data_IF_813980455283
#
_entry.id   IF_813980455283
#
_cell.length_a   1.000
_cell.length_b   1.000
_cell.length_c   1.000
_cell.angle_alpha   90.00
_cell.angle_beta   90.00
_cell.angle_gamma   90.00
#
_symmetry.space_group_name_H-M   'P 1'
#
loop_
_entity.id
_entity.type
_entity.pdbx_description
1 polymer ?
#
# COMPACT_ATOMS: atom_id res chain seq x y z
N UNK A 1 -13.31 18.54 -41.09
CA UNK A 1 -12.01 18.01 -41.78
C UNK A 1 -10.60 18.95 -40.42
N UNK A 2 -10.89 19.53 -40.15
CA UNK A 2 -9.96 19.67 -38.69
C UNK A 2 -10.03 18.79 -37.56
N UNK A 3 -10.82 18.22 -37.37
CA UNK A 3 -10.92 17.31 -36.16
C UNK A 3 -9.89 16.00 -36.19
N UNK A 4 -9.92 15.46 -37.56
CA UNK A 4 -9.16 14.26 -38.04
C UNK A 4 -7.58 14.46 -37.52
N UNK A 5 -6.92 15.87 -37.91
CA UNK A 5 -5.67 16.06 -37.77
C UNK A 5 -5.02 16.52 -36.09
N UNK A 6 -6.05 16.53 -35.62
CA UNK A 6 -5.40 17.20 -34.05
C UNK A 6 -5.27 15.49 -33.32
N UNK A 7 -6.30 14.64 -33.99
CA UNK A 7 -6.54 13.40 -32.92
C UNK A 7 -5.29 12.11 -33.25
N UNK A 8 -4.34 12.33 -34.31
CA UNK A 8 -3.37 11.53 -34.84
C UNK A 8 -2.01 12.00 -34.10
N UNK A 9 -1.74 13.23 -33.38
CA UNK A 9 -0.79 13.86 -32.91
C UNK A 9 -0.93 13.73 -31.40
N UNK A 10 -1.94 13.58 -30.92
CA UNK A 10 -1.83 13.96 -29.73
C UNK A 10 -2.05 12.65 -28.66
N UNK A 11 -1.14 12.13 -28.17
CA UNK A 11 -0.96 11.86 -26.27
C UNK A 11 -1.93 10.30 -26.85
N UNK A 12 -1.51 9.60 -27.34
CA UNK A 12 -1.62 7.75 -27.39
C UNK A 12 -0.89 7.53 -26.30
N UNK A 13 -1.13 7.27 -25.06
CA UNK A 13 -0.03 7.13 -24.23
C UNK A 13 0.63 5.40 -24.84
N UNK A 14 2.17 5.54 -25.63
CA UNK A 14 1.95 5.42 -26.50
C UNK A 14 1.79 3.51 -25.94
N UNK A 15 1.41 2.66 -26.50
CA UNK A 15 1.27 1.36 -26.26
C UNK A 15 2.66 1.14 -26.36
N UNK A 16 2.83 1.42 -25.42
CA UNK A 16 4.55 1.12 -25.61
C UNK A 16 5.03 -0.51 -26.51
N UNK A 17 5.47 0.24 -27.70
CA UNK A 17 5.48 -1.11 -28.98
C UNK A 17 5.61 -2.44 -28.34
N UNK A 18 4.97 -3.55 -28.89
CA UNK A 18 4.73 -4.69 -28.52
C UNK A 18 6.66 -5.55 -28.42
N UNK A 19 7.47 -5.36 -28.47
CA UNK A 19 9.04 -5.70 -27.73
C UNK A 19 8.60 -6.01 -26.23
N UNK A 20 8.60 -7.28 -26.30
CA UNK A 20 8.79 -7.68 -24.89
C UNK A 20 10.04 -7.74 -24.35
N UNK A 21 10.78 -6.76 -24.41
CA UNK A 21 12.08 -6.47 -24.44
C UNK A 21 11.79 -5.88 -22.70
N UNK A 22 12.37 -6.59 -21.70
CA UNK A 22 12.44 -5.98 -20.44
C UNK A 22 13.14 -4.43 -20.35
N UNK A 23 12.83 -3.95 -19.09
CA UNK A 23 14.23 -2.47 -19.73
C UNK A 23 15.03 -3.20 -18.89
N UNK A 24 16.30 -2.30 -18.39
CA UNK A 24 17.41 -2.56 -17.89
C UNK A 24 17.31 -1.90 -16.61
N UNK A 25 17.48 -2.62 -15.55
CA UNK A 25 17.66 -1.96 -14.52
C UNK A 25 18.27 -0.76 -14.36
N UNK A 26 19.93 -0.60 -14.77
CA UNK A 26 21.01 0.21 -14.57
C UNK A 26 20.10 1.42 -15.66
N UNK A 27 20.08 1.08 -16.44
CA UNK A 27 19.02 2.49 -17.18
C UNK A 27 18.18 3.44 -16.64
N UNK A 28 17.12 2.35 -15.92
CA UNK A 28 16.22 3.37 -14.82
C UNK A 28 17.21 3.71 -13.87
N UNK A 29 18.09 3.19 -13.03
CA UNK A 29 18.33 3.83 -12.15
C UNK A 29 19.17 5.40 -12.19
N UNK A 30 19.24 5.68 -13.67
CA UNK A 30 20.38 6.71 -14.10
C UNK A 30 19.25 7.62 -14.03
N UNK A 31 18.13 7.30 -13.86
CA UNK A 31 16.70 8.29 -14.35
C UNK A 31 15.94 8.39 -13.03
N UNK A 32 16.67 7.84 -12.07
CA UNK A 32 15.48 8.32 -10.67
C UNK A 32 16.31 10.05 -9.94
N UNK A 33 14.91 10.36 -9.60
CA UNK A 33 15.23 11.91 -9.24
C UNK A 33 15.18 11.60 -7.65
N UNK A 34 17.33 12.29 -7.50
CA UNK A 34 17.58 12.05 -5.86
C UNK A 34 18.62 12.65 -5.82
N UNK A 35 18.82 13.63 -4.93
CA UNK A 35 19.68 14.65 -4.91
C UNK A 35 21.35 13.91 -5.05
N UNK A 36 22.09 13.84 -5.64
CA UNK A 36 23.64 13.53 -4.97
C UNK A 36 23.97 13.68 -3.65
N UNK A 37 24.21 12.74 -3.23
CA UNK A 37 25.11 12.22 -2.35
C UNK A 37 24.30 11.53 -0.87
N UNK A 38 23.01 11.51 -1.85
CA UNK A 38 21.92 10.60 -0.88
C UNK A 38 21.61 9.29 -0.88
N UNK A 39 21.62 8.63 -0.07
CA UNK A 39 21.78 7.17 -0.19
C UNK A 39 20.20 6.64 -0.08
N UNK A 40 18.91 6.41 -0.45
CA UNK A 40 17.91 6.70 -0.14
C UNK A 40 17.02 5.22 -0.07
N UNK A 41 17.00 4.19 1.73
CA UNK A 41 16.62 2.82 1.88
C UNK A 41 15.19 2.98 2.90
N UNK A 42 14.28 3.87 2.29
CA UNK A 42 13.03 3.92 2.77
C UNK A 42 12.23 3.50 2.31
N UNK A 43 12.78 2.65 0.76
CA UNK A 43 11.21 2.14 -0.17
C UNK A 43 10.11 2.19 0.51
N UNK A 44 9.81 0.90 1.48
CA UNK A 44 8.62 0.53 1.99
C UNK A 44 8.02 1.85 2.44
N UNK A 45 8.28 2.73 2.88
CA UNK A 45 7.46 4.13 3.04
C UNK A 45 6.98 4.19 1.80
N UNK A 46 7.98 5.27 0.92
CA UNK A 46 7.48 5.68 -0.49
C UNK A 46 8.62 5.31 -1.49
N UNK A 47 8.18 5.19 -2.95
CA UNK A 47 9.41 4.91 -3.80
C UNK A 47 9.68 6.45 -4.30
N UNK A 48 11.08 6.71 -5.16
CA UNK A 48 11.30 7.95 -5.56
C UNK A 48 10.97 8.65 -6.99
N UNK A 49 11.08 9.55 -7.01
CA UNK A 49 10.43 10.11 -8.67
C UNK A 49 11.17 9.21 -9.70
N UNK A 50 10.77 9.51 -10.53
CA UNK A 50 11.44 8.74 -12.01
C UNK A 50 11.10 9.68 -12.81
N UNK A 51 12.30 10.28 -13.70
CA UNK A 51 12.14 11.08 -14.45
C UNK A 51 11.56 10.66 -15.74
N UNK A 52 11.15 9.85 -16.31
CA UNK A 52 10.70 10.04 -17.71
C UNK A 52 9.14 10.02 -17.06
N UNK A 53 8.35 9.58 -15.95
CA UNK A 53 7.08 9.65 -15.76
C UNK A 53 6.53 11.45 -15.23
N UNK A 54 7.70 11.67 -14.96
CA UNK A 54 7.54 13.58 -14.23
C UNK A 54 7.26 13.88 -16.28
N UNK A 55 8.02 13.57 -16.82
CA UNK A 55 8.21 14.40 -18.34
C UNK A 55 6.79 14.17 -19.16
N UNK A 56 6.47 12.38 -18.97
CA UNK A 56 4.74 12.43 -19.61
C UNK A 56 3.93 13.20 -18.68
N UNK A 57 3.76 13.31 -17.44
CA UNK A 57 2.88 14.18 -16.71
C UNK A 57 2.93 15.39 -16.90
N UNK A 58 4.32 15.83 -17.01
CA UNK A 58 4.14 17.36 -17.92
C UNK A 58 3.33 17.74 -19.52
N UNK A 59 3.96 16.69 -20.20
CA UNK A 59 2.93 16.36 -21.70
C UNK A 59 1.74 16.48 -21.92
N UNK A 60 1.04 15.69 -20.51
CA UNK A 60 -0.02 15.31 -20.34
C UNK A 60 -1.08 16.80 -19.71
N UNK A 61 -0.01 17.75 -19.10
CA UNK A 61 -0.74 18.76 -18.29
C UNK A 61 -0.81 19.84 -19.53
N UNK A 62 -0.13 19.71 -20.78
CA UNK A 62 -0.30 20.90 -22.13
C UNK A 62 -1.78 20.65 -22.21
N UNK A 63 -2.42 19.86 -22.21
CA UNK A 63 -3.98 19.76 -22.85
C UNK A 63 -4.85 19.43 -21.81
N UNK A 64 -4.60 19.25 -20.04
CA UNK A 64 -5.46 19.03 -19.44
C UNK A 64 -6.45 19.63 -18.83
N UNK A 65 -7.55 19.09 -19.32
CA UNK A 65 -8.87 20.00 -18.74
C UNK A 65 -9.72 19.52 -17.64
N UNK A 66 -10.58 19.70 -17.09
CA UNK A 66 -11.45 19.07 -15.71
C UNK A 66 -12.06 17.81 -16.74
N UNK A 67 -12.20 16.80 -15.58
CA UNK A 67 -13.42 15.23 -16.71
C UNK A 67 -14.60 16.46 -16.34
N UNK A 68 -15.77 15.12 -16.74
CA UNK A 68 -17.17 15.65 -16.95
C UNK A 68 -18.16 16.98 -17.58
N UNK A 69 -17.29 17.02 -18.90
CA UNK A 69 -17.51 17.96 -20.28
C UNK A 69 -17.26 17.32 -21.32
N UNK A 70 -18.65 17.04 -22.03
CA UNK A 70 -18.57 15.86 -23.45
C UNK A 70 -18.29 17.25 -24.68
N UNK A 71 -18.29 18.67 -24.29
CA UNK A 71 -18.42 19.54 -25.24
C UNK A 71 -16.59 20.22 -25.44
N UNK A 72 -16.11 19.84 -24.40
CA UNK A 72 -14.85 20.21 -24.77
C UNK A 72 -13.31 19.59 -24.74
N UNK A 73 -12.63 19.68 -26.28
CA UNK A 73 -12.10 18.61 -26.81
C UNK A 73 -11.20 18.26 -25.84
N UNK A 74 -10.29 19.38 -24.85
CA UNK A 74 -9.49 18.74 -23.88
C UNK A 74 -10.00 17.94 -22.95
N UNK A 75 -11.27 18.56 -22.41
CA UNK A 75 -12.03 17.75 -20.99
C UNK A 75 -12.09 15.96 -21.63
N UNK A 76 -12.57 16.01 -22.91
CA UNK A 76 -13.03 14.94 -23.66
C UNK A 76 -11.40 13.85 -23.59
N UNK A 77 -10.39 14.73 -23.43
CA UNK A 77 -9.33 13.28 -23.99
C UNK A 77 -9.19 13.20 -22.76
N UNK A 78 -9.02 14.14 -21.58
CA UNK A 78 -8.71 14.17 -20.30
C UNK A 78 -9.50 13.21 -19.69
N UNK A 79 -10.93 12.68 -20.21
CA UNK A 79 -11.18 11.61 -19.50
C UNK A 79 -11.41 10.52 -19.91
N UNK A 80 -11.05 10.80 -21.28
CA UNK A 80 -10.33 9.04 -21.79
C UNK A 80 -8.98 8.77 -21.20
N UNK A 81 -8.16 9.10 -21.49
CA UNK A 81 -7.01 9.36 -20.71
C UNK A 81 -6.70 8.47 -18.98
N UNK A 82 -8.22 9.01 -18.34
CA UNK A 82 -8.45 8.70 -17.00
C UNK A 82 -8.97 7.19 -17.28
N UNK A 83 -9.73 7.08 -18.11
CA UNK A 83 -10.80 5.72 -18.10
C UNK A 83 -9.77 5.14 -18.71
N UNK A 84 -8.56 5.07 -19.63
CA UNK A 84 -7.60 4.15 -20.03
C UNK A 84 -6.27 3.85 -18.94
N UNK A 85 -6.07 4.68 -18.33
CA UNK A 85 -5.19 4.23 -17.25
C UNK A 85 -5.81 3.37 -16.02
N UNK A 86 -7.02 3.55 -15.61
CA UNK A 86 -8.03 2.78 -14.91
C UNK A 86 -8.36 1.37 -15.36
N UNK A 87 -8.23 1.04 -16.65
CA UNK A 87 -8.38 -0.06 -17.42
C UNK A 87 -7.39 -0.49 -17.42
N UNK A 88 -6.28 -0.33 -17.82
CA UNK A 88 -4.77 -0.44 -17.53
C UNK A 88 -4.30 -1.25 -16.82
N UNK A 89 -4.26 -0.26 -15.25
CA UNK A 89 -4.29 -0.48 -14.11
C UNK A 89 -4.81 -1.60 -13.87
N UNK A 90 -5.72 -2.06 -14.12
CA UNK A 90 -6.49 -3.63 -14.05
C UNK A 90 -6.00 -4.79 -14.42
N UNK A 91 -5.61 -4.08 -15.72
CA UNK A 91 -4.94 -5.33 -16.49
C UNK A 91 -3.34 -5.66 -15.81
N UNK A 92 -2.96 -4.53 -15.18
CA UNK A 92 -1.61 -4.80 -14.89
C UNK A 92 -1.62 -5.00 -13.22
N UNK A 93 -2.64 -5.32 -12.58
CA UNK A 93 -2.70 -5.73 -11.43
C UNK A 93 -3.43 -7.52 -11.59
N UNK A 94 -3.42 -7.29 -12.72
CA UNK A 94 -4.17 -9.04 -12.94
C UNK A 94 -5.50 -9.30 -12.33
N UNK A 95 -6.23 -8.00 -12.27
CA UNK A 95 -7.66 -8.24 -12.04
C UNK A 95 -8.82 -8.29 -13.18
N UNK A 96 -9.52 -9.19 -12.91
CA UNK A 96 -10.53 -9.88 -13.82
C UNK A 96 -11.95 -8.80 -13.72
N UNK A 97 -12.67 -9.39 -14.78
CA UNK A 97 -13.81 -7.90 -14.60
C UNK A 97 -14.57 -8.06 -13.52
N UNK A 98 -14.77 -9.06 -12.87
CA UNK A 98 -14.91 -8.94 -11.25
C UNK A 98 -14.77 -8.10 -10.72
N UNK A 99 -14.50 -7.35 -10.61
CA UNK A 99 -13.65 -5.98 -9.89
C UNK A 99 -14.14 -4.63 -10.57
N UNK A 100 -14.38 -3.98 -9.27
CA UNK A 100 -14.30 -2.21 -9.36
C UNK A 100 -12.91 -2.08 -9.48
N UNK A 101 -12.14 -1.05 -10.17
CA UNK A 101 -10.99 0.16 -9.04
C UNK A 101 -11.41 1.58 -9.46
N UNK A 102 -11.26 1.57 -7.90
CA UNK A 102 -11.52 2.91 -7.21
C UNK A 102 -10.37 3.93 -7.06
N UNK A 103 -10.54 4.84 -7.79
CA UNK A 103 -9.44 5.78 -7.26
C UNK A 103 -9.28 6.12 -5.41
N UNK A 104 -9.23 6.69 -4.75
CA UNK A 104 -9.35 7.10 -3.74
C UNK A 104 -8.34 8.40 -3.12
N UNK A 105 -8.20 8.80 -1.82
CA UNK A 105 -7.37 9.93 -1.58
C UNK A 105 -5.75 9.45 -1.34
N UNK A 106 -5.66 9.24 -0.26
CA UNK A 106 -3.99 9.02 0.37
C UNK A 106 -3.88 8.11 0.77
N UNK A 107 -3.11 7.29 -0.61
CA UNK A 107 -3.07 5.68 0.02
C UNK A 107 -3.42 4.63 -0.19
N UNK A 108 -3.47 3.47 0.60
CA UNK A 108 -4.59 2.29 1.04
C UNK A 108 -4.97 2.64 2.50
N UNK A 109 -4.95 3.64 2.93
CA UNK A 109 -5.51 4.64 4.08
C UNK A 109 -6.83 4.86 3.65
N UNK A 110 -6.74 5.69 2.26
CA UNK A 110 -7.99 6.28 2.00
C UNK A 110 -8.92 4.65 1.19
N UNK A 111 -8.36 3.82 0.93
CA UNK A 111 -8.41 2.65 0.05
C UNK A 111 -9.55 1.76 1.08
N UNK A 112 -9.01 1.57 2.68
CA UNK A 112 -9.39 1.12 3.76
C UNK A 112 -10.37 1.65 4.02
N UNK A 113 -10.74 3.03 4.40
CA UNK A 113 -11.59 4.18 4.73
C UNK A 113 -13.00 3.50 3.50
N UNK A 114 -12.55 4.03 2.35
CA UNK A 114 -13.17 4.02 1.29
C UNK A 114 -14.14 2.23 0.82
N UNK A 115 -13.49 1.07 1.46
CA UNK A 115 -14.01 -0.57 1.82
C UNK A 115 -14.64 -0.27 2.94
N UNK A 116 -14.47 0.39 4.17
CA UNK A 116 -15.14 0.57 5.41
C UNK A 116 -16.45 1.59 5.41
N UNK A 117 -16.31 2.40 4.43
CA UNK A 117 -17.75 2.94 3.92
C UNK A 117 -18.62 1.95 2.96
N UNK A 118 -18.05 1.40 2.14
CA UNK A 118 -18.87 0.47 1.18
C UNK A 118 -19.55 -0.53 1.81
N UNK A 119 -18.87 -1.25 2.83
CA UNK A 119 -19.08 -2.40 3.41
C UNK A 119 -19.83 -1.94 5.15
N UNK A 120 -20.36 -0.17 4.79
CA UNK A 120 -21.11 0.39 6.14
C UNK A 120 -20.69 0.04 7.23
N UNK A 121 -19.60 -0.43 7.78
CA UNK A 121 -18.80 -0.32 9.11
C UNK A 121 -17.92 0.67 9.64
N UNK A 122 -18.05 1.70 8.41
CA UNK A 122 -16.93 2.86 8.65
C UNK A 122 -18.22 3.82 9.84
N UNK A 123 -17.64 4.81 10.61
CA UNK A 123 -17.97 5.41 11.85
C UNK A 123 -17.08 6.64 11.66
N UNK A 124 -17.39 7.64 11.89
CA UNK A 124 -16.68 9.27 12.15
C UNK A 124 -16.65 9.02 14.01
N UNK A 125 -15.66 9.34 14.94
CA UNK A 125 -15.58 9.73 16.03
C UNK A 125 -16.53 10.55 16.45
N UNK A 126 -16.89 11.45 15.86
CA UNK A 126 -18.28 12.42 15.87
C UNK A 126 -19.57 11.54 15.79
N UNK A 127 -19.59 11.05 14.84
CA UNK A 127 -20.64 10.17 14.65
C UNK A 127 -21.20 9.41 15.95
N UNK A 128 -20.09 8.72 16.58
CA UNK A 128 -19.80 7.64 17.21
C UNK A 128 -20.86 8.05 18.29
N UNK A 129 -19.79 9.28 19.03
CA UNK A 129 -20.44 10.51 20.18
C UNK A 129 -21.99 10.69 19.84
N UNK A 130 -21.77 10.96 18.97
CA UNK A 130 -23.62 11.54 18.62
C UNK A 130 -24.58 10.18 18.98
N UNK A 131 -24.24 9.25 18.14
CA UNK A 131 -25.41 8.06 18.62
C UNK A 131 -24.88 7.61 20.20
N UNK A 132 -23.77 7.81 20.58
CA UNK A 132 -23.79 7.25 21.89
C UNK A 132 -23.94 5.92 21.80
N UNK A 133 -22.65 4.67 22.62
CA UNK A 133 -22.45 3.61 22.83
C UNK A 133 -23.48 2.62 23.37
N UNK A 134 -24.23 3.15 24.00
CA UNK A 134 -25.53 2.38 24.60
C UNK A 134 -26.34 1.97 23.19
N UNK A 135 -26.45 2.77 22.17
CA UNK A 135 -27.40 2.24 20.77
C UNK A 135 -26.14 2.19 20.23
N UNK A 136 -25.08 1.86 19.96
CA UNK A 136 -24.40 1.21 19.07
C UNK A 136 -24.10 -0.45 19.16
N UNK A 137 -24.52 -0.60 20.51
CA UNK A 137 -24.30 -1.84 21.38
C UNK A 137 -25.93 -3.11 20.87
N UNK A 138 -26.92 -2.06 20.71
CA UNK A 138 -27.97 -2.86 19.95
C UNK A 138 -27.80 -3.09 18.36
N UNK A 139 -26.92 -2.63 17.64
CA UNK A 139 -26.59 -3.34 16.45
C UNK A 139 -25.94 -4.63 16.58
N UNK A 140 -26.20 -5.56 15.36
CA UNK A 140 -25.68 -6.75 15.10
C UNK A 140 -24.68 -6.47 14.07
N UNK A 141 -23.68 -5.85 15.14
CA UNK A 141 -22.37 -5.76 14.32
C UNK A 141 -21.71 -6.98 14.14
N UNK A 142 -21.04 -6.50 12.80
CA UNK A 142 -20.08 -7.72 11.98
C UNK A 142 -18.61 -8.02 13.12
N UNK A 143 -18.45 -8.76 12.39
CA UNK A 143 -16.72 -9.34 13.05
C UNK A 143 -15.54 -8.98 12.29
N UNK A 144 -15.12 -8.16 12.73
CA UNK A 144 -13.82 -7.69 11.70
C UNK A 144 -12.77 -8.52 12.58
N UNK A 145 -12.37 -10.03 11.44
CA UNK A 145 -11.10 -10.16 11.72
C UNK A 145 -9.62 -9.55 11.54
N UNK A 146 -8.70 -9.20 12.01
CA UNK A 146 -7.35 -9.17 11.87
C UNK A 146 -5.85 -9.48 11.88
N UNK A 147 -4.85 -9.45 10.96
CA UNK A 147 -3.55 -10.23 11.02
C UNK A 147 -2.86 -9.38 12.57
N UNK A 148 -1.82 -10.28 12.28
CA UNK A 148 -0.70 -9.75 13.36
C UNK A 148 0.12 -8.10 12.81
N UNK A 149 0.35 -8.34 11.51
CA UNK A 149 0.98 -7.69 10.76
C UNK A 149 0.45 -6.20 10.27
N UNK A 150 -0.65 -5.72 10.92
CA UNK A 150 -1.74 -4.83 10.35
C UNK A 150 -1.17 -3.06 10.46
N UNK A 151 -1.43 -2.58 9.58
CA UNK A 151 -0.78 -1.23 9.45
C UNK A 151 -1.91 -0.62 10.51
N UNK A 152 -1.75 0.45 10.95
CA UNK A 152 -2.59 1.71 11.83
C UNK A 152 -3.52 1.79 11.11
N UNK A 153 -3.79 1.90 9.69
CA UNK A 153 -4.82 2.33 8.98
C UNK A 153 -5.69 1.07 9.35
N UNK A 154 -5.66 0.05 9.27
CA UNK A 154 -6.64 -1.23 9.56
C UNK A 154 -6.93 -1.25 10.86
N UNK A 155 -5.89 -1.48 11.39
CA UNK A 155 -5.97 -1.60 13.32
C UNK A 155 -6.80 -0.77 13.83
N UNK A 156 -6.24 0.75 13.86
CA UNK A 156 -7.35 1.64 14.71
C UNK A 156 -8.63 1.81 13.82
N UNK A 157 -8.72 2.17 12.95
CA UNK A 157 -9.84 2.46 11.81
C UNK A 157 -10.81 0.94 12.14
N UNK A 158 -10.43 -0.27 12.31
CA UNK A 158 -11.74 -1.20 12.28
C UNK A 158 -12.02 -1.58 14.11
N UNK A 159 -10.84 -0.74 15.16
CA UNK A 159 -11.53 -0.82 16.72
C UNK A 159 -12.06 0.63 16.89
N UNK A 160 -12.25 1.33 15.60
CA UNK A 160 -13.33 2.67 16.43
C UNK A 160 -14.40 2.54 15.35
N UNK A 161 -14.31 1.17 14.09
CA UNK A 161 -15.75 1.06 12.95
C UNK A 161 -16.95 0.74 14.21
N UNK A 162 -17.77 0.34 13.54
CA UNK A 162 -18.92 -0.24 13.61
C UNK A 162 -18.98 -2.12 13.66
N UNK A 163 -18.23 -2.55 14.11
CA UNK A 163 -17.97 -3.73 13.68
C UNK A 163 -17.18 -4.26 15.56
N UNK A 164 -16.98 -6.01 15.93
CA UNK A 164 -16.31 -6.36 16.60
C UNK A 164 -15.48 -6.67 16.50
N UNK A 165 -13.98 -6.28 16.76
CA UNK A 165 -12.74 -6.96 16.51
C UNK A 165 -11.82 -8.05 17.03
N UNK A 166 -11.50 -8.89 16.57
CA UNK A 166 -10.22 -9.55 16.16
C UNK A 166 -9.36 -9.75 16.16
N UNK A 167 -8.48 -9.62 16.98
CA UNK A 167 -6.85 -10.09 16.30
C UNK A 167 -6.88 -11.66 16.32
N UNK A 168 -5.46 -12.06 15.09
CA UNK A 168 -4.94 -13.34 15.10
C UNK A 168 -3.60 -12.93 15.67
N UNK A 169 -3.43 -13.79 16.46
CA UNK A 169 -1.75 -13.43 16.71
C UNK A 169 -0.74 -14.48 15.88
N UNK A 170 0.46 -14.24 16.32
CA UNK A 170 1.26 -15.32 15.44
C UNK A 170 1.48 -16.46 16.55
N UNK A 171 2.09 -17.37 15.99
CA UNK A 171 2.61 -18.49 16.60
C UNK A 171 4.05 -18.46 16.96
N UNK A 172 4.09 -19.51 17.67
CA UNK A 172 5.39 -19.83 18.67
C UNK A 172 6.55 -19.65 17.23
N UNK A 173 6.27 -19.92 16.06
CA UNK A 173 7.41 -20.07 14.83
C UNK A 173 7.25 -18.11 14.44
N UNK A 174 6.37 -17.65 14.74
CA UNK A 174 6.52 -16.40 14.84
C UNK A 174 5.66 -16.14 13.29
N UNK A 175 4.82 -17.13 12.97
CA UNK A 175 4.23 -17.00 11.92
C UNK A 175 2.53 -16.78 12.27
N UNK A 176 1.35 -16.31 11.08
CA UNK A 176 0.27 -16.02 11.91
C UNK A 176 -0.55 -17.42 12.27
N UNK A 177 -1.13 -17.48 13.73
CA UNK A 177 -2.04 -18.62 14.11
C UNK A 177 -3.27 -19.18 12.95
N UNK A 178 -2.95 -20.22 12.43
CA UNK A 178 -3.70 -20.79 11.59
C UNK A 178 -4.97 -21.24 12.43
N UNK A 179 -4.44 -21.83 13.21
CA UNK A 179 -5.41 -22.59 14.25
C UNK A 179 -6.28 -21.78 15.42
N UNK A 180 -5.70 -20.39 15.56
CA UNK A 180 -6.47 -19.59 16.28
C UNK A 180 -7.50 -19.09 15.50
N UNK A 181 -6.91 -18.55 13.81
CA UNK A 181 -7.82 -18.01 12.77
C UNK A 181 -9.07 -19.06 13.20
N UNK A 182 -9.08 -20.42 12.13
CA UNK A 182 -10.08 -21.58 12.18
C UNK A 182 -10.76 -21.43 13.35
N UNK A 183 -10.50 -21.38 14.69
CA UNK A 183 -11.40 -21.50 15.76
C UNK A 183 -11.92 -20.19 16.02
N UNK A 184 -11.56 -19.31 15.87
CA UNK A 184 -12.42 -18.17 16.10
C UNK A 184 -13.49 -18.23 14.63
N UNK A 185 -13.24 -18.27 13.70
CA UNK A 185 -14.08 -18.38 12.94
C UNK A 185 -15.32 -19.81 12.79
N UNK A 186 -14.81 -20.83 13.36
CA UNK A 186 -15.76 -21.78 14.05
C UNK A 186 -17.07 -21.41 14.95
N UNK A 187 -16.62 -20.02 16.24
CA UNK A 187 -17.06 -19.96 16.64
C UNK A 187 -18.07 -18.87 16.47
N UNK A 188 -17.59 -17.88 15.48
CA UNK A 188 -18.64 -17.16 15.22
C UNK A 188 -19.09 -17.10 13.47
N UNK A 189 -18.99 -18.60 13.30
CA UNK A 189 -19.78 -19.15 11.43
C UNK A 189 -20.85 -18.61 11.67
N UNK A 190 -22.29 -18.12 11.97
CA UNK A 190 -22.90 -17.40 12.15
C UNK A 190 -23.25 -15.97 12.22
N UNK A 191 -22.16 -14.86 12.15
CA UNK A 191 -21.72 -13.69 12.07
C UNK A 191 -21.44 -13.35 10.88
N UNK A 192 -21.92 -12.19 10.03
CA UNK A 192 -21.29 -11.62 9.83
C UNK A 192 -19.07 -11.55 9.34
N UNK A 193 -19.30 -11.95 8.68
CA UNK A 193 -17.21 -11.85 8.90
C UNK A 193 -16.52 -11.15 7.68
N UNK A 194 -15.80 -10.12 8.14
CA UNK A 194 -15.05 -8.90 7.37
C UNK A 194 -13.76 -9.55 8.14
N UNK A 195 -12.84 -10.18 7.32
CA UNK A 195 -11.21 -9.97 7.46
C UNK A 195 -10.25 -9.09 6.57
N UNK A 196 -9.43 -9.12 7.71
CA UNK A 196 -8.24 -7.77 6.82
C UNK A 196 -6.88 -8.23 7.35
N UNK A 197 -6.03 -8.45 6.12
CA UNK A 197 -4.77 -9.05 6.25
C UNK A 197 -3.94 -8.31 5.70
N UNK A 198 -2.00 -7.78 6.16
CA UNK A 198 -1.55 -7.50 5.55
C UNK A 198 -0.84 -8.95 5.03
N UNK A 199 -0.80 -8.50 3.37
CA UNK A 199 -0.17 -9.44 2.42
C UNK A 199 1.21 -9.57 2.57
N UNK A 200 2.01 -8.64 2.96
CA UNK A 200 3.46 -8.72 3.64
C UNK A 200 3.25 -7.62 4.37
N UNK A 201 4.33 -8.37 5.40
CA UNK A 201 4.24 -6.95 7.16
C UNK A 201 5.37 -5.91 6.51
N UNK A 202 4.92 -4.51 6.90
CA UNK A 202 5.43 -3.45 6.67
C UNK A 202 7.13 -3.07 7.28
N UNK A 203 7.47 -4.17 8.31
CA UNK A 203 8.59 -3.76 9.10
C UNK A 203 9.39 -5.23 8.98
N UNK A 204 9.20 -6.30 9.28
CA UNK A 204 9.70 -7.57 9.03
C UNK A 204 9.90 -8.55 7.25
N UNK A 205 8.67 -7.41 6.53
CA UNK A 205 8.60 -8.03 5.25
C UNK A 205 8.05 -9.24 5.25
N UNK A 206 7.82 -9.92 5.94
CA UNK A 206 7.00 -11.51 5.84
C UNK A 206 5.87 -11.34 5.53
N UNK A 207 5.59 -12.36 4.11
CA UNK A 207 4.81 -12.70 3.04
C UNK A 207 3.48 -13.73 4.41
N UNK A 208 2.44 -13.06 4.12
CA UNK A 208 1.41 -14.00 4.75
C UNK A 208 1.01 -14.82 2.92
N UNK A 209 0.58 -15.85 4.17
CA UNK A 209 -0.47 -17.00 2.83
C UNK A 209 -1.71 -16.79 2.99
N UNK A 210 -1.70 -15.66 1.96
CA UNK A 210 -3.06 -15.10 1.67
C UNK A 210 -4.24 -16.27 1.09
N UNK A 211 -3.73 -17.31 0.19
CA UNK A 211 -4.52 -18.13 -0.39
C UNK A 211 -5.22 -19.00 0.91
N UNK A 212 -4.08 -19.52 1.75
CA UNK A 212 -4.58 -20.04 3.28
C UNK A 212 -5.89 -19.73 3.63
N UNK A 213 -5.34 -18.21 4.08
CA UNK A 213 -6.39 -17.65 4.90
C UNK A 213 -7.76 -17.22 3.75
N UNK A 214 -7.90 -17.22 2.57
CA UNK A 214 -8.77 -16.80 1.82
C UNK A 214 -9.88 -18.04 1.91
N UNK A 215 -8.93 -19.73 1.70
CA UNK A 215 -9.62 -20.32 2.01
C UNK A 215 -10.32 -21.06 3.36
N UNK A 216 -9.66 -20.70 4.25
CA UNK A 216 -10.70 -20.92 5.57
C UNK A 216 -11.56 -19.52 5.75
N UNK A 217 -11.42 -18.51 5.58
CA UNK A 217 -12.46 -16.87 5.33
C UNK A 217 -13.74 -17.34 5.00
N UNK A 218 -13.26 -18.21 3.09
CA UNK A 218 -14.81 -18.50 2.51
C UNK A 218 -15.29 -19.77 3.06
N UNK A 219 -14.84 -20.67 3.63
CA UNK A 219 -15.34 -21.68 4.61
C UNK A 219 -16.76 -21.38 5.38
N UNK A 220 -16.84 -20.17 5.89
CA UNK A 220 -17.63 -19.56 7.13
C UNK A 220 -18.39 -18.03 6.18
N UNK A 221 -18.35 -18.25 4.28
CA UNK A 221 -19.24 -16.94 3.97
C UNK A 221 -18.42 -15.58 4.28
N UNK A 222 -17.41 -15.72 4.95
CA UNK A 222 -16.47 -14.00 4.86
C UNK A 222 -16.32 -13.63 3.71
N UNK A 223 -15.79 -12.02 4.18
CA UNK A 223 -15.14 -11.33 2.86
C UNK A 223 -13.75 -11.21 3.31
N UNK A 224 -12.59 -11.54 2.42
CA UNK A 224 -11.08 -11.18 2.70
C UNK A 224 -10.60 -10.11 1.61
N UNK A 225 -10.87 -8.76 2.91
CA UNK A 225 -9.66 -7.84 2.10
C UNK A 225 -8.25 -8.12 2.77
N UNK A 226 -7.66 -7.46 1.44
CA UNK A 226 -5.52 -7.73 1.59
C UNK A 226 -5.18 -6.39 1.46
N UNK A 227 -4.31 -5.81 2.75
CA UNK A 227 -3.52 -4.63 2.70
C UNK A 227 -2.17 -5.23 1.55
N UNK A 228 -2.16 -4.88 0.44
CA UNK A 228 -1.31 -4.66 -0.45
C UNK A 228 -0.16 -3.47 -0.82
N UNK A 229 -0.48 -2.65 0.02
CA UNK A 229 0.59 -1.80 0.10
C UNK A 229 2.20 -1.99 0.14
N UNK A 230 2.55 -2.58 1.28
CA UNK A 230 3.94 -3.10 0.83
C UNK A 230 4.45 -3.99 0.01
N UNK A 231 3.40 -4.99 -0.68
CA UNK A 231 3.89 -6.05 -1.39
C UNK A 231 3.97 -5.75 -2.90
N UNK A 232 3.14 -5.01 -3.02
CA UNK A 232 2.15 -4.42 -4.92
C UNK A 232 3.19 -4.19 -5.31
N UNK A 233 4.74 -2.86 -4.30
CA UNK A 233 5.91 -2.56 -5.42
C UNK A 233 6.49 -3.69 -6.21
N UNK A 234 6.63 -5.03 -5.76
CA UNK A 234 7.33 -6.28 -6.10
C UNK A 234 6.28 -7.44 -6.32
N UNK A 235 5.54 -7.22 -6.56
CA UNK A 235 4.55 -8.59 -6.69
C UNK A 235 3.21 -8.34 -7.10
N UNK A 236 2.26 -9.26 -7.58
CA UNK A 236 1.02 -9.12 -7.60
C UNK A 236 0.55 -10.47 -7.05
N UNK A 237 -0.88 -9.98 -6.22
CA UNK A 237 -1.65 -10.90 -5.80
C UNK A 237 -2.86 -12.07 -6.82
N UNK A 238 -2.79 -12.77 -6.57
CA UNK A 238 -3.94 -13.95 -7.28
C UNK A 238 -5.28 -13.19 -7.38
N UNK A 239 -6.02 -12.73 -8.38
CA UNK A 239 -7.28 -12.18 -8.02
C UNK A 239 -8.79 -13.15 -7.70
N UNK A 240 -8.30 -14.73 -7.79
CA UNK A 240 -9.29 -15.84 -6.96
C UNK A 240 -8.91 -15.94 -5.92
N UNK A 241 -8.17 -14.99 -4.86
CA UNK A 241 -8.12 -15.34 -3.95
C UNK A 241 -7.81 -14.07 -2.66
N UNK A 242 -9.07 -13.07 -2.93
CA UNK A 242 -9.20 -12.00 -2.17
C UNK A 242 -11.00 -11.33 -2.94
N UNK A 243 -11.24 -9.98 -1.72
CA UNK A 243 -12.20 -9.74 -2.61
C UNK A 243 -12.27 -8.22 -2.46
N UNK A 244 -11.19 -7.84 -1.74
CA UNK A 244 -11.02 -6.23 -1.74
C UNK A 244 -9.34 -6.02 -1.76
N UNK A 245 -8.64 -5.23 -2.16
CA UNK A 245 -7.42 -5.07 -1.96
C UNK A 245 -7.04 -3.27 -1.76
N UNK A 246 -6.41 -2.96 -0.91
CA UNK A 246 -5.56 -1.51 -0.65
C UNK A 246 -4.50 -1.45 -1.21
N UNK A 247 -4.18 -0.10 -1.99
CA UNK A 247 -3.06 -0.11 -2.61
C UNK A 247 -2.34 1.11 -2.86
N UNK A 248 -1.21 1.62 -2.27
CA UNK A 248 -0.15 2.87 -2.01
C UNK A 248 0.57 2.70 -3.36
N UNK A 249 0.20 3.18 -4.36
CA UNK A 249 0.90 3.27 -6.07
C UNK A 249 2.04 4.09 -5.75
N UNK A 250 2.11 5.10 -4.20
CA UNK A 250 3.18 5.93 -3.97
C UNK A 250 4.58 5.26 -3.28
N UNK A 251 4.27 4.01 -3.49
CA UNK A 251 5.37 3.52 -2.77
C UNK A 251 5.94 2.47 -4.15
N UNK A 252 5.92 2.77 -4.94
CA UNK A 252 6.37 2.07 -6.26
C UNK A 252 6.94 3.59 -6.87
N UNK A 253 8.07 3.10 -7.40
CA UNK A 253 9.39 3.70 -8.42
C UNK A 253 8.44 4.54 -9.29
N UNK A 254 8.45 6.05 -9.10
CA UNK A 254 7.66 7.12 -10.15
C UNK A 254 6.40 7.48 -9.70
N UNK A 255 6.01 6.64 -8.77
CA UNK A 255 4.62 6.54 -7.97
C UNK A 255 4.04 8.26 -7.42
N UNK A 256 5.19 8.28 -6.68
CA UNK A 256 4.95 9.82 -6.10
C UNK A 256 4.08 10.74 -6.12
N UNK A 257 3.08 10.72 -5.37
CA UNK A 257 1.74 11.78 -5.51
C UNK A 257 0.64 11.04 -6.22
N UNK A 258 1.08 9.67 -6.58
CA UNK A 258 -0.32 9.22 -6.91
C UNK A 258 -1.40 9.00 -6.04
N UNK A 259 -2.73 9.14 -6.23
CA UNK A 259 -3.72 8.23 -5.14
C UNK A 259 -3.88 6.82 -4.94
N UNK A 260 -4.56 6.60 -3.73
CA UNK A 260 -4.86 5.35 -3.39
C UNK A 260 -5.82 4.54 -4.01
N UNK A 261 -5.95 3.40 -4.03
CA UNK A 261 -6.97 2.66 -5.22
C UNK A 261 -7.00 1.16 -4.06
N UNK A 262 -8.66 1.28 -4.20
CA UNK A 262 -8.97 0.14 -4.11
C UNK A 262 -9.83 -1.13 -4.90
N UNK A 263 -9.05 -1.88 -5.07
CA UNK A 263 -9.93 -2.80 -6.54
C UNK A 263 -11.14 -3.82 -5.12
N UNK A 264 -11.81 -3.87 -5.88
CA UNK A 264 -13.43 -4.39 -4.67
C UNK A 264 -13.71 -5.64 -5.80
N UNK A 265 -14.90 -6.67 -5.50
CA UNK A 265 -15.15 -7.10 -6.23
C UNK A 265 -16.87 -6.57 -6.41
N UNK A 266 -17.01 -6.54 -7.25
CA UNK A 266 -18.83 -6.11 -7.81
C UNK A 266 -19.98 -6.50 -6.75
N UNK A 267 -19.82 -7.71 -6.40
CA UNK A 267 -21.40 -8.46 -5.68
C UNK A 267 -21.19 -7.56 -4.19
N UNK A 268 -19.94 -6.49 -3.94
CA UNK A 268 -20.23 -5.94 -2.47
C UNK A 268 -20.06 -4.87 -2.57
N UNK A 269 -20.31 -3.86 -3.55
CA UNK A 269 -20.71 -2.42 -3.98
C UNK A 269 -22.25 -2.35 -4.11
N UNK A 270 -23.14 -1.66 -3.24
CA UNK A 270 -24.26 -1.48 -3.43
C UNK A 270 -24.36 0.05 -4.47
N UNK A 271 -25.98 -0.19 -4.78
CA UNK A 271 -25.65 0.93 -5.86
C UNK A 271 -26.58 1.92 -5.66
N UNK A 272 -25.58 2.96 -4.25
CA UNK A 272 -25.79 4.00 -3.54
C UNK A 272 -24.35 4.44 -3.33
N UNK A 273 -23.70 5.44 -3.14
CA UNK A 273 -22.56 6.30 -3.04
C UNK A 273 -22.58 5.98 -1.28
N UNK A 274 -21.13 6.33 -0.83
CA UNK A 274 -20.63 6.10 0.69
C UNK A 274 -20.86 7.77 0.83
N UNK A 275 -20.67 8.82 -0.11
CA UNK A 275 -21.05 10.07 -0.41
C UNK A 275 -21.51 10.71 -1.10
N UNK A 276 -22.71 11.04 -1.04
CA UNK A 276 -24.07 12.10 -1.74
C UNK A 276 -23.15 13.23 -1.96
N UNK A 277 -22.67 13.42 -3.28
CA UNK A 277 -22.12 14.55 -3.59
C UNK A 277 -22.13 14.72 -4.84
N UNK A 278 -21.47 16.26 -5.51
CA UNK A 278 -20.97 16.16 -7.08
C UNK A 278 -20.71 15.16 -7.48
N UNK A 279 -20.89 15.17 -8.97
CA UNK A 279 -20.19 13.74 -9.56
C UNK A 279 -20.91 12.57 -9.71
N UNK A 280 -21.95 12.33 -8.34
CA UNK A 280 -22.18 11.42 -8.22
C UNK A 280 -23.67 10.62 -8.51
N UNK A 281 -24.10 12.04 -8.98
CA UNK A 281 -25.53 12.30 -9.58
C UNK A 281 -25.81 12.23 -11.54
N UNK A 282 -26.98 11.63 -11.54
CA UNK A 282 -26.89 11.88 -12.83
C UNK A 282 -27.81 13.00 -12.88
N UNK A 283 -28.95 13.86 -12.19
CA UNK A 283 -29.96 14.53 -11.81
C UNK A 283 -30.17 15.01 -10.92
N UNK A 284 -30.13 16.47 -10.44
CA UNK A 284 -30.17 17.33 -9.24
C UNK A 284 -31.57 17.98 -9.98
N UNK A 285 -32.35 17.86 -8.99
CA UNK A 285 -33.80 19.26 -8.67
C UNK A 285 -33.81 19.94 -7.58
N UNK A 286 -34.64 21.13 -7.41
CA UNK A 286 -34.54 21.72 -6.28
C UNK A 286 -34.99 20.81 -4.69
N UNK A 287 -35.89 19.62 -5.43
CA UNK A 287 -36.29 19.07 -4.57
C UNK A 287 -35.92 17.36 -4.49
N UNK A 288 -35.11 17.19 -5.62
CA UNK A 288 -35.15 15.31 -5.60
C UNK A 288 -33.37 15.38 -6.49
N UNK A 289 -33.17 14.29 -6.67
CA UNK A 289 -31.82 13.38 -7.33
C UNK A 289 -31.91 12.33 -7.68
N UNK A 290 -30.82 11.95 -8.53
CA UNK A 290 -30.88 10.53 -9.41
C UNK A 290 -29.28 10.38 -9.21
N UNK A 291 -29.03 9.37 -8.29
CA UNK A 291 -27.33 8.70 -8.54
C UNK A 291 -27.48 8.38 -10.12
N UNK A 292 -25.68 8.54 -10.72
CA UNK A 292 -25.20 7.52 -11.76
C UNK A 292 -25.63 6.05 -11.11
N UNK A 293 -25.77 5.16 -12.25
CA UNK A 293 -25.52 3.91 -12.02
C UNK A 293 -24.03 3.20 -12.02
N UNK A 294 -22.80 3.70 -12.74
CA UNK A 294 -21.47 3.88 -12.70
C UNK A 294 -21.30 3.75 -11.35
N UNK A 295 -20.47 2.23 -10.88
CA UNK A 295 -19.81 2.10 -9.50
C UNK A 295 -19.16 3.25 -8.65
N UNK A 296 -17.76 2.82 -9.94
CA UNK A 296 -16.80 4.17 -10.08
C UNK A 296 -17.14 5.72 -9.90
N UNK A 297 -18.28 5.92 -11.13
CA UNK A 297 -18.62 7.71 -10.09
C UNK A 297 -18.88 7.87 -9.12
N UNK A 298 -19.87 6.77 -8.42
CA UNK A 298 -20.52 6.82 -6.99
C UNK A 298 -19.30 6.90 -6.64
N UNK A 299 -18.42 6.43 -6.33
CA UNK A 299 -17.14 6.14 -5.52
C UNK A 299 -16.46 7.09 -5.36
N UNK A 300 -16.19 7.70 -6.76
CA UNK A 300 -15.53 8.94 -6.82
C UNK A 300 -16.25 10.41 -7.31
N UNK A 301 -16.70 10.59 -5.76
CA UNK A 301 -17.33 11.73 -6.25
C UNK A 301 -16.52 13.14 -6.33
N UNK A 302 -17.45 14.23 -6.81
CA UNK A 302 -16.45 15.06 -7.24
C UNK A 302 -15.06 15.38 -8.34
N UNK A 303 -14.51 16.27 -8.43
CA UNK A 303 -13.30 16.06 -9.50
C UNK A 303 -12.46 14.74 -8.80
N UNK A 304 -12.10 13.88 -9.96
CA UNK A 304 -11.42 12.54 -9.85
C UNK A 304 -10.33 12.93 -9.36
N UNK A 305 -8.96 11.80 -8.66
CA UNK A 305 -7.85 12.30 -8.91
C UNK A 305 -7.17 11.83 -10.55
N UNK A 306 -7.09 13.07 -11.16
CA UNK A 306 -7.17 12.67 -12.74
C UNK A 306 -5.39 12.35 -12.59
N UNK A 307 -5.00 12.94 -12.51
CA UNK A 307 -3.10 13.31 -12.68
C UNK A 307 -2.49 11.79 -11.77
N UNK A 308 -3.25 11.76 -10.85
CA UNK A 308 -2.76 10.97 -9.34
C UNK A 308 -2.93 9.61 -9.77
N UNK A 309 -3.93 9.25 -10.71
CA UNK A 309 -4.57 7.62 -11.28
C UNK A 309 -3.52 7.66 -12.24
N UNK A 310 -3.23 8.66 -13.18
CA UNK A 310 -2.73 8.21 -14.19
C UNK A 310 -1.42 8.10 -13.88
N UNK A 311 -0.76 8.77 -12.97
CA UNK A 311 1.09 8.34 -12.42
C UNK A 311 0.78 7.35 -11.78
N UNK A 312 -0.30 6.80 -11.13
CA UNK A 312 -0.42 5.24 -11.15
C UNK A 312 -0.21 4.17 -11.76
N UNK A 313 -0.98 4.22 -12.78
CA UNK A 313 -1.21 3.76 -14.14
C UNK A 313 0.85 3.47 -14.39
N UNK A 314 1.00 4.51 -14.31
CA UNK A 314 3.02 4.88 -15.00
C UNK A 314 3.59 4.24 -14.25
N UNK A 315 3.12 4.07 -13.49
CA UNK A 315 4.64 3.88 -11.65
C UNK A 315 4.33 2.00 -12.09
N UNK A 316 2.77 1.39 -12.25
CA UNK A 316 2.90 -0.02 -12.49
C UNK A 316 3.46 -0.29 -13.55
N UNK A 317 3.22 0.74 -14.71
CA UNK A 317 3.38 -0.23 -15.69
C UNK A 317 5.09 -0.06 -16.06
N UNK A 318 5.99 0.57 -15.25
CA UNK A 318 7.38 1.26 -15.50
C UNK A 318 7.61 -0.31 -14.38
N UNK A 319 7.28 -0.62 -13.72
CA UNK A 319 7.44 -1.90 -12.82
C UNK A 319 7.23 -3.38 -13.11
N UNK A 320 6.47 -3.63 -14.15
CA UNK A 320 6.10 -4.51 -14.96
C UNK A 320 7.21 -4.74 -16.41
N UNK A 321 7.04 -3.40 -16.88
CA UNK A 321 8.62 -3.21 -17.90
C UNK A 321 10.09 -3.75 -17.34
N UNK A 322 10.18 -3.15 -15.85
CA UNK A 322 11.15 -3.97 -15.65
C UNK A 322 11.08 -5.53 -15.29
N UNK A 323 10.06 -5.82 -14.83
CA UNK A 323 9.48 -7.43 -14.70
C UNK A 323 9.78 -7.57 -13.56
N UNK A 324 8.52 -8.68 -12.84
CA UNK A 324 8.50 -8.93 -11.76
C UNK A 324 9.94 -9.87 -11.29
N UNK A 325 9.86 -10.94 -12.74
CA UNK A 325 11.05 -11.98 -11.64
C UNK A 325 12.60 -11.03 -11.84
N UNK A 326 12.77 -10.11 -12.51
CA UNK A 326 14.42 -9.41 -12.46
C UNK A 326 14.05 -8.79 -11.44
N UNK A 327 12.72 -7.99 -10.66
CA UNK A 327 13.07 -7.00 -9.30
C UNK A 327 13.14 -8.09 -8.36
N UNK A 328 12.57 -9.47 -8.58
CA UNK A 328 12.39 -10.29 -7.22
C UNK A 328 14.06 -11.05 -6.93
N UNK A 329 14.26 -11.16 -8.49
CA UNK A 329 15.81 -12.07 -7.96
C UNK A 329 16.64 -10.78 -7.69
N UNK A 330 16.70 -9.58 -8.21
CA UNK A 330 18.11 -8.30 -7.86
C UNK A 330 17.36 -8.00 -6.21
N UNK A 331 16.39 -8.34 -5.66
CA UNK A 331 16.23 -8.06 -4.07
C UNK A 331 16.44 -9.21 -3.17
N UNK A 332 16.23 -10.36 -3.53
CA UNK A 332 16.71 -11.72 -3.31
C UNK A 332 18.18 -11.45 -2.88
N UNK A 333 18.94 -11.26 -4.05
CA UNK A 333 20.58 -11.68 -4.58
C UNK A 333 20.83 -10.07 -2.80
N UNK A 334 19.98 -9.12 -2.97
CA UNK A 334 20.98 -7.87 -2.52
C UNK A 334 20.40 -8.01 -0.83
N UNK A 335 19.25 -8.69 -1.14
CA UNK A 335 18.55 -9.10 0.82
C UNK A 335 19.25 -9.61 1.37
N UNK A 336 20.07 -10.86 0.39
CA UNK A 336 21.05 -11.86 1.00
C UNK A 336 21.92 -11.02 1.52
N UNK A 337 22.69 -10.71 0.48
CA UNK A 337 24.21 -10.05 0.55
C UNK A 337 24.06 -9.16 2.28
N UNK A 338 22.99 -8.25 2.16
CA UNK A 338 22.39 -7.04 3.41
C UNK A 338 22.71 -8.08 4.65
N UNK A 339 21.83 -9.31 5.04
CA UNK A 339 21.62 -9.61 6.15
C UNK A 339 22.80 -10.31 6.25
N UNK A 340 23.72 -11.43 5.06
CA UNK A 340 24.59 -12.23 5.79
C UNK A 340 25.99 -10.68 6.34
N UNK A 341 26.02 -9.58 6.30
CA UNK A 341 26.90 -8.75 6.88
C UNK A 341 26.41 -8.21 7.77
N UNK A 342 24.67 -8.12 8.08
CA UNK A 342 24.10 -7.66 9.16
C UNK A 342 24.48 -8.60 10.78
N UNK A 343 24.03 -9.53 10.07
CA UNK A 343 24.74 -10.81 11.03
C UNK A 343 25.64 -10.76 11.45
N UNK A 344 27.01 -10.48 11.07
CA UNK A 344 28.33 -10.20 11.61
C UNK A 344 28.29 -9.94 12.37
N UNK A 345 27.64 -8.75 12.82
CA UNK A 345 28.00 -7.07 13.96
C UNK A 345 27.18 -7.56 15.09
N UNK A 346 28.09 -7.85 16.07
CA UNK A 346 27.27 -8.41 17.58
C UNK A 346 26.53 -7.77 18.21
N UNK A 347 26.82 -6.09 18.12
CA UNK A 347 25.96 -5.50 17.94
C UNK A 347 24.53 -5.28 17.77
N UNK A 348 24.27 -5.69 16.92
CA UNK A 348 23.03 -5.57 16.36
C UNK A 348 21.63 -6.30 16.99
N UNK A 349 20.40 -5.78 17.25
CA UNK A 349 19.45 -7.10 17.00
C UNK A 349 18.60 -7.17 16.23
N UNK A 350 18.58 -8.03 15.20
CA UNK A 350 17.62 -8.50 14.34
C UNK A 350 16.41 -8.72 14.49
N UNK A 351 15.32 -8.40 14.00
CA UNK A 351 14.00 -8.71 14.17
C UNK A 351 13.20 -9.52 13.36
N UNK A 352 14.27 -9.24 12.53
CA UNK A 352 13.51 -10.14 10.54
C UNK A 352 13.73 -11.91 10.73
N UNK A 353 12.80 -12.94 11.20
CA UNK A 353 12.91 -13.99 10.90
C UNK A 353 13.60 -14.46 9.67
N UNK A 354 14.73 -15.63 10.06
CA UNK A 354 15.39 -16.20 9.20
C UNK A 354 14.81 -17.01 8.18
N UNK A 355 13.53 -17.67 8.77
CA UNK A 355 13.32 -18.54 7.53
C UNK A 355 11.74 -18.37 7.40
N UNK A 356 11.24 -17.30 6.84
CA UNK A 356 10.15 -17.05 6.68
C UNK A 356 10.27 -16.47 4.93
N UNK A 357 9.43 -17.06 4.02
CA UNK A 357 9.07 -15.63 3.36
C UNK A 357 8.94 -14.45 3.58
N UNK A 358 10.05 -13.80 2.71
CA UNK A 358 9.67 -11.72 2.85
C UNK A 358 10.16 -11.33 1.97
N UNK A 359 10.24 -10.14 1.83
CA UNK A 359 10.64 -8.80 1.35
C UNK A 359 11.76 -8.63 1.94
N UNK A 360 13.01 -8.07 0.85
CA UNK A 360 14.04 -7.06 1.51
C UNK A 360 14.34 -6.63 2.47
N UNK A 361 13.18 -6.18 3.33
CA UNK A 361 12.97 -5.02 4.70
C UNK A 361 13.59 -5.56 5.91
N UNK A 362 14.30 -4.86 6.38
CA UNK A 362 14.74 -4.77 7.58
C UNK A 362 14.39 -4.45 8.87
N UNK A 363 13.81 -5.02 10.06
CA UNK A 363 13.93 -4.20 11.45
C UNK A 363 15.11 -4.47 12.38
N UNK A 364 15.74 -3.58 12.43
CA UNK A 364 17.03 -3.98 13.72
C UNK A 364 17.03 -2.98 14.68
N UNK A 365 17.97 -3.17 16.14
CA UNK A 365 18.10 -2.37 16.67
C UNK A 365 19.89 -2.22 16.91
N UNK A 366 20.25 -1.23 17.51
CA UNK A 366 21.84 -1.51 18.01
C UNK A 366 21.75 -1.39 19.53
N UNK A 367 22.52 -2.87 19.89
CA UNK A 367 22.50 -2.82 21.79
C UNK A 367 23.18 -1.14 22.22
N UNK A 368 22.30 -0.34 22.80
CA UNK A 368 23.01 0.89 24.17
C UNK A 368 22.78 1.70 23.20
N UNK A 369 22.44 2.17 21.83
CA UNK A 369 22.26 3.18 20.72
C UNK A 369 20.21 3.15 20.27
N UNK A 370 19.73 4.63 20.76
CA UNK A 370 18.02 5.26 20.23
C UNK A 370 18.41 4.78 18.96
N UNK A 371 17.59 3.82 18.27
CA UNK A 371 16.76 4.00 17.00
C UNK A 371 16.66 5.11 16.02
N UNK A 372 16.62 5.97 17.27
CA UNK A 372 15.86 7.58 16.54
C UNK A 372 17.92 8.36 16.10
N UNK A 373 18.94 7.69 17.20
CA UNK A 373 19.97 8.71 17.28
C UNK A 373 20.43 8.21 16.30
N UNK A 374 20.24 6.54 16.10
CA UNK A 374 21.31 6.13 14.97
C UNK A 374 20.93 6.50 13.74
N UNK A 375 19.60 6.24 13.19
CA UNK A 375 18.69 6.59 12.04
C UNK A 375 19.73 8.09 11.88
N UNK A 376 19.29 9.48 12.67
CA UNK A 376 20.33 10.60 12.15
C UNK A 376 21.26 10.27 12.13
N UNK A 377 22.58 9.73 13.10
CA UNK A 377 24.22 9.19 12.48
C UNK A 377 24.25 9.34 11.01
N UNK A 378 23.19 8.16 10.88
CA UNK A 378 23.41 7.49 9.14
C UNK A 378 22.90 8.85 8.44
N UNK A 379 21.99 9.54 8.34
CA UNK A 379 21.74 10.53 7.91
C UNK A 379 22.63 11.86 7.36
N UNK A 380 22.80 11.86 8.78
CA UNK A 380 23.76 13.55 8.53
C UNK A 380 25.28 13.27 8.42
N UNK A 381 25.83 12.07 8.53
CA UNK A 381 27.22 11.71 8.39
C UNK A 381 27.09 11.23 7.26
N UNK A 382 26.49 9.81 6.79
CA UNK A 382 26.72 9.13 5.54
C UNK A 382 25.80 9.57 4.60
N UNK A 383 24.63 10.75 4.52
CA UNK A 383 23.52 10.64 3.56
C UNK A 383 22.21 9.50 3.58
N UNK A 384 22.43 8.77 3.95
CA UNK A 384 21.81 7.57 3.80
C UNK A 384 20.31 7.89 5.01
N UNK A 385 19.29 7.47 4.11
CA UNK A 385 17.98 7.87 4.65
C UNK A 385 17.16 6.63 5.10
N UNK A 386 17.28 6.38 6.20
CA UNK A 386 16.47 4.97 6.56
C UNK A 386 15.20 5.94 7.50
N UNK A 387 14.56 4.92 8.14
CA UNK A 387 13.32 4.77 8.95
C UNK A 387 13.66 4.80 10.35
N UNK A 388 13.36 5.35 11.16
CA UNK A 388 13.12 4.77 12.82
C UNK A 388 12.04 4.78 13.53
N UNK A 389 11.46 4.46 14.33
CA UNK A 389 10.33 4.32 15.18
C UNK A 389 9.58 2.93 14.86
N UNK A 390 8.13 2.82 14.91
CA UNK A 390 6.99 1.79 14.75
C UNK A 390 6.57 1.73 13.76
N UNK A 391 6.84 2.39 12.50
CA UNK A 391 6.83 2.25 11.33
C UNK A 391 5.17 2.10 10.57
N UNK A 392 4.25 2.87 12.30
CA UNK A 392 2.85 2.36 11.89
C UNK A 392 1.89 0.68 12.39
N UNK A 393 2.93 0.43 12.64
CA UNK A 393 2.35 -1.45 13.40
C UNK A 393 2.70 -1.05 14.91
N UNK A 394 2.15 -0.68 15.77
CA UNK A 394 2.60 -0.61 16.84
C UNK A 394 2.10 -1.89 17.57
N UNK A 395 0.93 -2.51 17.48
CA UNK A 395 0.87 -4.16 17.83
C UNK A 395 1.48 -5.13 18.03
N UNK A 396 2.07 -4.97 16.56
CA UNK A 396 3.08 -6.20 15.85
C UNK A 396 4.48 -5.75 16.13
N UNK A 397 5.01 -4.20 16.99
CA UNK A 397 6.17 -4.02 17.41
C UNK A 397 6.01 -4.35 18.91
N UNK A 398 4.78 -4.57 20.00
CA UNK A 398 4.94 -5.35 21.12
C UNK A 398 5.13 -6.45 20.71
N UNK A 399 4.90 -7.10 19.95
CA UNK A 399 5.40 -8.75 19.86
C UNK A 399 6.62 -8.56 19.56
N UNK A 400 7.35 -8.08 18.60
CA UNK A 400 8.45 -8.40 18.22
C UNK A 400 9.20 -7.86 19.68
N UNK A 401 9.05 -6.91 20.22
CA UNK A 401 9.57 -6.14 21.69
C UNK A 401 9.22 -6.76 23.04
N UNK A 402 9.02 -7.77 23.08
CA UNK A 402 8.13 -8.52 23.88
C UNK A 402 7.61 -7.71 25.04
N UNK A 403 7.14 -6.07 24.59
CA UNK A 403 6.20 -5.30 25.50
C UNK A 403 4.85 -5.64 26.12
N UNK A 404 4.25 -5.21 27.55
CA UNK A 404 3.27 -5.63 27.87
C UNK A 404 2.56 -4.22 27.63
N UNK A 405 1.26 -4.65 27.34
CA UNK A 405 0.33 -3.15 27.03
C UNK A 405 0.27 -2.42 28.21
N UNK A 406 0.71 -1.47 28.75
CA UNK A 406 0.43 -1.00 29.93
C UNK A 406 0.18 0.81 28.68
N UNK A 407 -0.24 1.40 29.60
CA UNK A 407 -0.64 3.16 28.88
C UNK A 407 0.41 3.95 29.43
N UNK A 408 1.96 3.36 29.00
CA UNK A 408 3.00 4.16 29.92
C UNK A 408 3.64 4.22 28.25
N UNK A 409 3.22 6.30 27.51
CA UNK A 409 3.47 6.34 26.48
C UNK A 409 4.70 6.49 26.08
N UNK A 410 6.31 6.02 27.35
CA UNK A 410 7.45 5.91 27.11
C UNK A 410 8.15 4.55 26.31
N UNK A 411 7.30 3.75 26.70
CA UNK A 411 7.83 2.55 26.17
C UNK A 411 7.47 2.17 24.43
N UNK A 412 7.26 3.35 23.92
CA UNK A 412 7.19 3.44 22.21
C UNK A 412 8.08 1.67 21.81
N UNK A 413 7.68 0.87 21.01
CA UNK A 413 8.41 -0.02 20.17
C UNK A 413 8.88 1.04 18.88
N UNK A 414 10.06 0.30 18.70
CA UNK A 414 11.07 1.23 17.51
C UNK A 414 12.14 0.61 17.18
N UNK A 415 12.36 0.80 16.33
CA UNK A 415 13.96 -0.09 15.61
C UNK A 415 14.08 1.00 14.60
N UNK A 416 15.45 0.54 13.63
CA UNK A 416 15.89 1.32 12.34
C UNK A 416 15.14 0.22 11.14
N UNK A 417 14.67 1.05 10.42
CA UNK A 417 14.24 0.01 8.80
C UNK A 417 15.25 0.38 7.60
N UNK A 418 15.42 -0.36 7.79
CA UNK A 418 16.10 -0.20 6.11
C UNK A 418 15.76 -0.89 4.89
N UNK A 419 15.01 -1.09 3.88
CA UNK A 419 14.68 -1.27 2.77
C UNK A 419 14.97 -1.34 1.35
N UNK A 420 16.00 -2.69 0.95
CA UNK A 420 16.58 -3.34 0.17
C UNK A 420 15.70 -2.91 -1.01
N UNK A 421 16.10 -2.72 -2.14
CA UNK A 421 15.16 -2.18 -3.01
C UNK A 421 16.19 -2.76 -4.50
N UNK A 422 15.47 -2.92 -5.53
CA UNK A 422 15.76 -3.80 -6.85
C UNK A 422 16.79 -1.94 -7.32
N UNK A 423 16.93 -1.49 -6.87
CA UNK A 423 17.15 0.22 -7.68
C UNK A 423 18.75 0.24 -6.94
N UNK A 424 19.09 -0.66 -6.06
CA UNK A 424 20.09 -0.51 -4.90
C UNK A 424 21.69 -1.63 -5.71
N UNK A 425 22.47 -1.12 -5.80
CA UNK A 425 24.01 -1.79 -6.16
C UNK A 425 24.66 -2.63 -4.83
N UNK A 426 25.47 -3.50 -5.64
CA UNK A 426 26.58 -4.35 -4.52
C UNK A 426 27.27 -3.51 -3.84
N UNK A 427 27.44 -2.01 -4.46
CA UNK A 427 28.40 -1.02 -3.77
C UNK A 427 27.70 -0.21 -2.64
N UNK A 428 26.15 0.56 -3.03
CA UNK A 428 25.58 0.97 -2.18
C UNK A 428 25.18 -0.36 -0.28
N UNK A 429 24.90 -1.66 -0.51
CA UNK A 429 24.93 -2.23 0.21
C UNK A 429 26.48 -2.10 1.37
N UNK A 430 27.16 -2.95 0.88
CA UNK A 430 28.60 -2.23 1.02
C UNK A 430 28.86 -0.87 1.55
N UNK A 431 28.38 0.31 1.12
CA UNK A 431 28.36 1.09 1.90
C UNK A 431 27.22 1.48 3.16
N UNK A 432 25.93 0.96 2.84
CA UNK A 432 25.33 0.90 3.90
C UNK A 432 25.87 0.29 5.21
N UNK A 433 26.70 -0.77 5.02
CA UNK A 433 27.19 -1.62 5.93
C UNK A 433 28.28 -0.80 6.59
N UNK A 434 29.13 -0.21 5.99
CA UNK A 434 30.64 0.53 6.79
C UNK A 434 29.70 1.66 7.35
N UNK A 435 28.76 2.34 6.68
CA UNK A 435 28.31 3.39 7.51
C UNK A 435 27.83 2.99 8.98
N UNK A 436 26.69 1.96 9.00
CA UNK A 436 26.27 0.89 10.23
C UNK A 436 27.87 0.80 11.15
N UNK A 437 28.83 0.10 11.10
CA UNK A 437 29.83 -0.22 11.47
C UNK A 437 30.03 1.11 11.84
N UNK A 438 30.29 2.28 11.16
CA UNK A 438 30.89 3.43 11.58
C UNK A 438 30.56 4.09 12.84
N UNK A 439 28.99 3.61 12.68
CA UNK A 439 28.38 4.73 13.61
C UNK A 439 28.18 4.04 15.18
N UNK A 440 28.39 2.69 14.58
CA UNK A 440 28.49 1.94 16.33
C UNK A 440 29.65 2.26 16.87
N UNK A 441 30.78 2.06 15.95
CA UNK A 441 31.95 2.86 16.34
C UNK A 441 32.13 4.07 17.23
N UNK A 442 31.34 5.49 16.20
CA UNK A 442 31.24 6.47 17.21
C UNK A 442 30.37 6.42 18.29
N UNK A 443 29.52 5.89 18.86
CA UNK A 443 28.55 5.61 19.39
C UNK A 443 29.09 4.99 21.23
N UNK A 444 30.13 4.11 20.80
CA UNK A 444 31.06 3.32 21.91
C UNK A 444 32.06 4.81 22.38
N UNK A 445 32.29 5.44 21.66
CA UNK A 445 33.33 5.98 22.15
C UNK A 445 33.48 7.38 22.95
N UNK A 446 31.38 7.76 22.64
CA UNK A 446 30.93 8.68 23.63
C UNK A 446 30.23 8.21 25.05
#
# INVERSE_FOLDING_TARGET
>A
MFCKLFYENLIIIPALNKRKTLLNIDEVRKNIILKEGLYYFDYTASGLAYKPIEDEILKFLKTYANTHSDSSSSAVLTQKCYENARAELKSLLGLDDSFYLIATGQGATAAIKKFQEIMGIYISPATRALIGEANLRKLNLPLAIIGPYEHHSVEVSLREGLCDIKRIELDENNEIDYVMLENTLKQNAKRNIIASFSAASNVTGVKTDYKKIYSLIKKYNGILALDVATLSAYENVDCRYFDALFLSPHKLLGGVGSCGLLAIKKELCKNLPTFAAGGTVKYVSRTSHVFTNKVENLEEGGTPPIIQLIRANLAYKLRNEIGLNKIKEAECELGEMFCKELEKIDEVINYCPENLDRLPIFAFNVKGISPYDFAASLSSEFGIQTRAGCDCAGPYGHDLLNLKDNAIFEAKPGWVRVSIHYMHTKEDIKYLINAIKSCIKKHKKR
#
